data_IF_768149784105
#
_entry.id   IF_768149784105
#
_cell.length_a   1.000
_cell.length_b   1.000
_cell.length_c   1.000
_cell.angle_alpha   90.00
_cell.angle_beta   90.00
_cell.angle_gamma   90.00
#
_symmetry.space_group_name_H-M   'P 1'
#
loop_
_entity.id
_entity.type
_entity.pdbx_description
1 polymer ?
#
# COMPACT_ATOMS: atom_id res chain seq x y z
N UNK A 1 11.97 -4.66 7.15
CA UNK A 1 12.65 -3.46 7.08
C UNK A 1 14.25 -3.63 8.24
N UNK A 2 15.16 -4.36 7.74
CA UNK A 2 15.88 -4.88 8.63
C UNK A 2 17.01 -3.95 8.69
N UNK A 3 17.36 -2.89 7.98
CA UNK A 3 17.91 -1.61 8.42
C UNK A 3 17.91 -1.04 9.27
N UNK A 4 16.20 -0.41 9.56
CA UNK A 4 15.94 -0.18 10.58
C UNK A 4 15.50 -0.49 11.96
N UNK A 5 15.29 -1.95 12.06
CA UNK A 5 15.71 -2.55 12.82
C UNK A 5 16.98 -2.90 13.35
N UNK A 6 17.58 -3.14 12.58
CA UNK A 6 19.22 -3.07 13.29
C UNK A 6 19.51 -1.95 13.95
N UNK A 7 19.49 -0.36 13.23
CA UNK A 7 19.36 0.46 13.58
C UNK A 7 18.36 0.81 15.00
N UNK A 8 18.04 0.95 15.59
CA UNK A 8 17.20 0.51 16.70
C UNK A 8 18.01 -0.29 17.83
N UNK A 9 18.50 -2.15 16.89
CA UNK A 9 19.24 -2.67 18.15
C UNK A 9 20.47 -1.39 18.30
N UNK A 10 20.83 -1.39 17.55
CA UNK A 10 22.28 -0.25 17.87
C UNK A 10 22.04 0.85 19.02
N UNK A 11 20.60 1.66 18.98
CA UNK A 11 20.48 2.38 19.92
C UNK A 11 20.06 1.71 21.52
N UNK A 12 20.42 0.62 21.34
CA UNK A 12 20.06 -0.27 23.07
C UNK A 12 18.85 -1.02 22.74
N UNK A 13 17.47 -0.30 21.84
CA UNK A 13 16.36 -1.14 22.08
C UNK A 13 16.16 -3.00 22.63
N UNK A 14 15.49 -3.49 23.24
CA UNK A 14 15.29 -4.79 23.16
C UNK A 14 14.40 -5.04 21.98
N UNK A 15 14.46 -6.46 21.23
CA UNK A 15 14.46 -7.17 20.38
C UNK A 15 12.71 -6.76 20.45
N UNK A 16 12.44 -7.50 21.25
CA UNK A 16 10.78 -7.89 21.81
C UNK A 16 9.98 -6.20 21.39
N UNK A 17 11.01 -5.06 21.43
CA UNK A 17 10.31 -4.13 21.52
C UNK A 17 10.60 -3.24 19.94
N UNK A 18 11.93 -3.89 19.62
CA UNK A 18 12.65 -3.05 18.27
C UNK A 18 11.80 -3.18 16.82
N UNK A 19 10.89 -4.65 17.01
CA UNK A 19 10.01 -4.47 16.03
C UNK A 19 8.62 -3.35 15.55
N UNK A 20 8.33 -3.02 16.88
CA UNK A 20 6.88 -2.39 17.43
C UNK A 20 7.48 -0.73 16.85
N UNK A 21 8.79 -0.55 17.49
CA UNK A 21 9.17 1.11 17.46
C UNK A 21 9.20 1.28 15.96
N UNK A 22 9.63 0.04 15.13
CA UNK A 22 10.27 0.23 13.62
C UNK A 22 9.15 0.58 13.06
N UNK A 23 8.12 -0.24 13.41
CA UNK A 23 6.78 0.19 12.55
C UNK A 23 6.47 1.15 12.78
N UNK A 24 6.64 2.36 13.76
CA UNK A 24 6.22 3.88 14.28
C UNK A 24 7.09 4.29 13.06
N UNK A 25 8.37 4.37 12.40
CA UNK A 25 8.81 5.29 11.76
C UNK A 25 7.59 5.14 10.05
N UNK A 26 7.74 4.10 9.71
CA UNK A 26 6.67 4.40 8.58
C UNK A 26 5.78 5.16 8.67
N UNK A 27 4.86 5.02 9.98
CA UNK A 27 3.75 5.60 10.25
C UNK A 27 4.07 7.37 10.22
N UNK A 28 5.02 7.67 10.84
CA UNK A 28 5.01 9.13 11.16
C UNK A 28 5.26 9.91 9.84
N UNK A 29 6.41 9.01 9.01
CA UNK A 29 6.62 8.97 7.68
C UNK A 29 5.29 9.98 6.91
N UNK A 30 4.56 8.59 6.74
CA UNK A 30 3.16 8.84 6.35
C UNK A 30 2.28 10.04 6.72
N UNK A 31 2.50 9.73 7.91
CA UNK A 31 1.44 11.21 8.13
C UNK A 31 2.18 12.71 8.05
N UNK A 32 3.01 12.79 8.04
CA UNK A 32 3.90 13.95 7.87
C UNK A 32 3.20 14.27 6.61
N UNK A 33 4.21 13.14 5.24
CA UNK A 33 3.73 13.37 4.17
C UNK A 33 2.43 13.48 3.93
N UNK A 34 1.27 12.74 4.47
CA UNK A 34 -0.07 13.19 4.27
C UNK A 34 -0.55 14.52 4.75
N UNK A 35 0.07 15.36 5.27
CA UNK A 35 0.38 17.05 6.07
C UNK A 35 1.10 17.52 4.67
N UNK A 36 2.30 17.45 4.22
CA UNK A 36 2.62 17.49 3.46
C UNK A 36 1.76 17.77 2.00
N UNK A 37 1.08 16.73 1.63
CA UNK A 37 0.27 16.61 0.23
C UNK A 37 -0.98 17.59 0.66
N UNK A 38 -1.65 17.46 1.26
CA UNK A 38 -2.41 18.86 1.96
C UNK A 38 -2.43 19.97 1.95
N UNK A 39 -1.44 20.25 2.49
CA UNK A 39 -0.86 21.95 2.11
C UNK A 39 0.21 22.20 0.48
N UNK A 40 0.84 21.68 0.21
CA UNK A 40 1.28 21.87 -1.37
C UNK A 40 0.83 21.12 -2.70
N UNK A 41 -0.39 20.50 -2.63
CA UNK A 41 -1.06 19.62 -3.93
C UNK A 41 -1.85 20.49 -4.10
N UNK A 42 -2.40 20.63 -5.61
CA UNK A 42 -3.45 21.37 -6.32
C UNK A 42 -4.39 20.22 -6.76
N UNK A 43 -5.27 20.31 -7.51
CA UNK A 43 -5.83 19.25 -7.34
C UNK A 43 -6.17 19.21 -8.84
N UNK A 44 -6.08 20.63 -9.41
CA UNK A 44 -6.08 20.37 -10.84
C UNK A 44 -5.09 21.54 -11.71
N UNK A 45 -4.34 21.43 -13.06
CA UNK A 45 -3.71 22.12 -13.30
C UNK A 45 -4.21 23.73 -13.06
N UNK A 46 -4.79 23.98 -13.51
CA UNK A 46 -6.49 25.03 -13.55
C UNK A 46 -6.29 25.86 -12.10
N UNK A 47 -5.79 25.16 -10.83
CA UNK A 47 -6.28 25.13 -9.50
C UNK A 47 -7.09 23.96 -9.05
N UNK A 48 -7.66 24.21 -7.56
CA UNK A 48 -8.74 24.14 -6.89
C UNK A 48 -9.88 23.62 -7.31
N UNK A 49 -10.59 22.72 -7.60
CA UNK A 49 -11.86 22.18 -7.86
C UNK A 49 -12.65 23.17 -7.37
N UNK A 50 -12.60 23.52 -6.24
CA UNK A 50 -13.18 24.68 -5.26
C UNK A 50 -13.19 25.90 -6.02
N UNK A 51 -12.18 26.37 -6.51
CA UNK A 51 -11.97 28.08 -6.91
C UNK A 51 -12.59 28.01 -7.97
N UNK A 52 -12.38 26.64 -8.96
CA UNK A 52 -12.56 26.39 -10.51
C UNK A 52 -14.07 26.22 -10.61
N UNK A 53 -15.16 25.88 -9.75
CA UNK A 53 -16.55 25.73 -9.94
C UNK A 53 -16.95 27.19 -9.04
N UNK A 54 -15.97 27.85 -8.50
CA UNK A 54 -16.41 29.31 -7.64
C UNK A 54 -16.19 30.29 -8.88
N UNK A 55 -15.36 30.12 -9.65
CA UNK A 55 -15.10 30.62 -10.79
C UNK A 55 -16.35 30.31 -12.55
N UNK A 56 -16.82 29.29 -11.91
CA UNK A 56 -18.03 29.24 -13.03
C UNK A 56 -17.11 28.11 -13.90
N UNK A 57 -16.31 28.23 -14.17
CA UNK A 57 -15.37 27.14 -15.12
C UNK A 57 -15.44 25.06 -15.09
N UNK A 58 -16.32 25.19 -14.02
CA UNK A 58 -16.43 23.62 -13.61
C UNK A 58 -18.08 23.59 -13.45
N UNK A 59 -18.81 22.41 -13.82
CA UNK A 59 -20.28 22.45 -13.63
C UNK A 59 -20.32 22.20 -11.84
N UNK A 60 -21.19 22.83 -11.30
CA UNK A 60 -21.83 21.99 -10.18
C UNK A 60 -21.97 20.84 -9.82
N UNK A 61 -21.35 20.14 -8.69
CA UNK A 61 -21.25 18.59 -8.09
C UNK A 61 -22.40 18.75 -7.26
N UNK A 62 -24.01 18.48 -8.00
CA UNK A 62 -24.58 18.12 -7.59
C UNK A 62 -25.08 17.90 -8.81
N UNK A 63 -26.31 16.99 -8.40
CA UNK A 63 -27.52 16.17 -9.19
C UNK A 63 -26.48 15.40 -10.16
N UNK A 64 -26.36 15.47 -11.84
CA UNK A 64 -25.91 14.34 -12.65
C UNK A 64 -24.03 14.04 -12.23
N UNK A 65 -23.71 15.46 -12.25
CA UNK A 65 -22.40 15.61 -12.18
C UNK A 65 -21.79 15.27 -10.34
N UNK A 66 -23.42 14.95 -9.79
CA UNK A 66 -22.12 14.39 -8.24
C UNK A 66 -21.75 13.13 -7.98
N UNK A 67 -20.37 13.39 -7.26
CA UNK A 67 -19.48 11.64 -6.67
C UNK A 67 -20.38 10.83 -7.06
N UNK A 68 -21.74 10.82 -6.48
CA UNK A 68 -22.37 9.33 -5.78
C UNK A 68 -23.08 9.29 -7.38
N UNK A 69 -23.36 10.21 -8.14
CA UNK A 69 -23.98 9.14 -9.28
C UNK A 69 -22.63 8.60 -10.92
N UNK A 70 -21.68 9.56 -10.71
CA UNK A 70 -20.17 9.07 -11.49
C UNK A 70 -20.44 7.64 -10.50
N UNK A 71 -20.12 7.76 -9.45
CA UNK A 71 -19.87 6.50 -8.81
C UNK A 71 -20.84 5.43 -9.48
N UNK A 72 -21.96 5.44 -9.04
CA UNK A 72 -23.17 4.28 -9.48
C UNK A 72 -23.24 4.30 -10.89
N UNK A 73 -22.98 4.65 -11.74
CA UNK A 73 -22.76 5.05 -13.27
C UNK A 73 -21.17 3.78 -13.74
N UNK A 74 -20.29 4.31 -12.72
CA UNK A 74 -19.08 3.71 -12.99
C UNK A 74 -19.70 1.92 -12.25
N UNK A 75 -20.34 1.63 -11.01
CA UNK A 75 -20.95 0.43 -11.00
C UNK A 75 -21.63 -0.20 -11.53
N UNK A 76 -21.96 0.21 -12.56
CA UNK A 76 -23.04 -0.43 -12.99
C UNK A 76 -22.71 -0.95 -14.51
N UNK A 77 -21.45 -0.70 -14.89
CA UNK A 77 -20.30 -0.74 -16.34
C UNK A 77 -19.72 -2.37 -15.68
N UNK A 78 -19.94 -3.43 -16.74
CA UNK A 78 -19.38 -4.95 -16.51
C UNK A 78 -17.80 -4.73 -16.88
N UNK A 79 -17.07 -3.61 -17.73
CA UNK A 79 -16.08 -3.39 -17.82
C UNK A 79 -14.96 -2.99 -16.19
N UNK A 80 -15.64 -1.89 -15.76
CA UNK A 80 -15.19 -1.84 -14.34
C UNK A 80 -15.14 -2.86 -13.44
N UNK A 81 -16.04 -3.91 -13.47
CA UNK A 81 -16.16 -5.08 -12.63
C UNK A 81 -14.88 -6.60 -13.30
N UNK A 82 -14.90 -6.29 -14.66
CA UNK A 82 -13.68 -7.04 -15.30
C UNK A 82 -12.64 -6.47 -14.54
N UNK A 83 -12.21 -5.18 -14.88
CA UNK A 83 -11.09 -4.45 -14.48
C UNK A 83 -10.74 -5.07 -12.98
N UNK A 84 -11.72 -4.57 -12.08
CA UNK A 84 -11.36 -4.74 -10.09
C UNK A 84 -11.04 -6.54 -10.40
N UNK A 85 -11.84 -7.55 -10.93
CA UNK A 85 -11.64 -9.44 -10.81
C UNK A 85 -9.91 -8.78 -11.17
N UNK A 86 -9.60 -8.68 -12.85
CA UNK A 86 -8.29 -8.72 -12.69
C UNK A 86 -7.06 -8.45 -11.96
N UNK A 87 -7.23 -6.99 -11.72
CA UNK A 87 -6.51 -6.32 -10.39
C UNK A 87 -6.54 -6.44 -10.02
N UNK A 88 -7.52 -7.55 -9.06
CA UNK A 88 -7.67 -8.00 -7.75
C UNK A 88 -6.93 -9.52 -7.76
N UNK A 89 -6.32 -10.28 -9.00
CA UNK A 89 -6.33 -11.31 -8.80
C UNK A 89 -4.56 -11.07 -9.36
N UNK A 90 -4.27 -10.16 -9.98
CA UNK A 90 -2.39 -9.74 -10.00
C UNK A 90 -2.53 -9.26 -8.71
N UNK A 91 -2.66 -8.18 -7.95
CA UNK A 91 -2.19 -8.02 -6.52
C UNK A 91 -2.28 -9.38 -5.78
N UNK A 92 -3.31 -10.39 -5.97
CA UNK A 92 -3.36 -11.02 -4.88
C UNK A 92 -2.38 -12.28 -4.88
N UNK A 93 -1.81 -12.38 -6.42
CA UNK A 93 -0.72 -13.15 -6.26
C UNK A 93 0.95 -12.41 -5.96
N UNK A 94 0.78 -11.12 -6.31
CA UNK A 94 1.67 -10.34 -5.88
C UNK A 94 1.53 -10.32 -4.03
N UNK A 95 0.81 -10.40 -3.35
CA UNK A 95 0.57 -10.61 -1.75
C UNK A 95 1.05 -12.17 -1.55
N UNK A 96 0.69 -12.74 -1.98
CA UNK A 96 1.30 -14.53 -2.16
C UNK A 96 2.58 -14.57 -1.93
N UNK A 97 3.10 -13.98 -3.39
CA UNK A 97 4.48 -14.21 -3.50
C UNK A 97 5.07 -13.40 -2.08
N UNK A 98 4.93 -12.27 -2.29
CA UNK A 98 5.60 -11.34 -1.02
C UNK A 98 5.48 -11.86 0.33
N UNK A 99 4.59 -12.91 0.79
CA UNK A 99 4.62 -13.62 1.85
C UNK A 99 5.39 -14.32 1.83
N UNK A 100 5.57 -15.57 0.70
CA UNK A 100 6.18 -16.96 0.62
C UNK A 100 7.56 -15.99 0.43
N UNK A 101 7.90 -15.39 -0.32
CA UNK A 101 9.17 -15.15 -1.02
C UNK A 101 10.34 -14.91 -0.10
N UNK A 102 10.43 -14.33 1.36
CA UNK A 102 11.39 -14.28 1.95
C UNK A 102 11.69 -16.11 2.33
N UNK A 103 10.99 -16.62 2.98
CA UNK A 103 10.70 -18.14 3.53
C UNK A 103 11.81 -18.83 2.27
N UNK A 104 11.44 -19.08 0.88
CA UNK A 104 11.44 -19.21 -0.22
C UNK A 104 13.11 -19.11 -0.68
N UNK A 105 13.78 -17.64 -0.94
CA UNK A 105 14.91 -17.55 -0.75
C UNK A 105 15.81 -18.11 -0.02
N UNK A 106 15.25 -18.05 1.82
CA UNK A 106 16.14 -18.59 2.84
C UNK A 106 16.26 -20.14 2.87
N UNK A 107 15.60 -20.55 2.22
CA UNK A 107 15.55 -22.61 1.89
C UNK A 107 16.21 -23.16 1.18
N UNK A 108 15.95 -22.25 -0.47
CA UNK A 108 16.39 -22.77 -1.74
C UNK A 108 17.97 -21.87 -2.21
N UNK A 109 18.08 -21.16 -1.53
CA UNK A 109 19.56 -20.37 -2.33
C UNK A 109 20.69 -20.47 -0.48
N UNK A 110 19.86 -20.02 0.84
CA UNK A 110 21.13 -19.79 1.79
C UNK A 110 21.54 -21.56 2.09
N UNK A 111 20.40 -22.48 2.22
CA UNK A 111 20.45 -23.68 3.35
C UNK A 111 21.22 -25.18 2.39
N UNK A 112 22.40 -25.77 2.47
CA UNK A 112 22.41 -26.89 2.17
C UNK A 112 21.68 -28.05 2.02
N UNK A 113 21.33 -28.89 0.94
CA UNK A 113 20.83 -29.90 1.02
C UNK A 113 20.40 -30.60 1.74
N UNK A 114 21.28 -30.76 3.12
CA UNK A 114 20.89 -31.72 3.97
C UNK A 114 20.07 -30.99 5.22
N UNK A 115 20.14 -29.28 5.24
CA UNK A 115 18.88 -29.07 5.84
C UNK A 115 17.95 -28.88 5.39
N UNK A 116 17.74 -28.93 4.28
CA UNK A 116 16.56 -28.74 3.64
C UNK A 116 15.50 -29.88 3.96
N UNK A 117 16.14 -30.81 3.83
CA UNK A 117 14.66 -31.84 4.14
C UNK A 117 14.32 -32.16 5.62
N UNK A 118 15.65 -31.34 6.46
CA UNK A 118 14.77 -31.32 8.07
C UNK A 118 13.63 -30.42 8.42
N UNK A 119 13.60 -28.94 7.85
CA UNK A 119 12.41 -28.14 7.54
C UNK A 119 11.49 -28.57 7.20
N UNK A 120 11.41 -29.52 6.26
CA UNK A 120 10.06 -29.86 5.27
C UNK A 120 9.39 -30.72 6.11
N UNK A 121 9.97 -31.61 7.08
CA UNK A 121 9.32 -32.61 7.80
C UNK A 121 8.58 -31.78 8.93
N UNK A 122 9.02 -30.22 9.56
CA UNK A 122 8.18 -29.45 10.45
C UNK A 122 7.22 -28.75 9.87
N UNK A 123 6.83 -28.67 8.86
CA UNK A 123 5.84 -27.98 7.88
C UNK A 123 4.45 -29.08 7.18
N UNK A 124 4.60 -30.31 7.86
CA UNK A 124 3.53 -30.83 7.25
C UNK A 124 3.27 -31.63 8.38
#
# INVERSE_FOLDING_TARGET
>A
MPLIFSGMLMLGVNEAFGWRLAMMVPGVVMFFTGIGYWLFTQDAPNGNFSELRARGELPEANGENGAKQSFLAAAKDIRVWALFVVYGLCFGVELTINNIAAIYFLISLILPWPRQASSRAYLA
#
